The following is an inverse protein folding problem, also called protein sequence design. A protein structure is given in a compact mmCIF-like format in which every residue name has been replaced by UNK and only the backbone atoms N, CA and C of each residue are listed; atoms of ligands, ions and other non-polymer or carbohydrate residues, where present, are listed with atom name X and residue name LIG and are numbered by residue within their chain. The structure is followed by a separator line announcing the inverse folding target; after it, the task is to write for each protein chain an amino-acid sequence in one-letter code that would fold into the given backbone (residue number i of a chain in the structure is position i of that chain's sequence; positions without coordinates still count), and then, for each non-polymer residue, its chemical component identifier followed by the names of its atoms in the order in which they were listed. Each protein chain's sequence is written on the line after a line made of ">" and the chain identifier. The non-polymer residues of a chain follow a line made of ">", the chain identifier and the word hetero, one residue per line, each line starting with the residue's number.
data_IF_887832693304
#
_entry.id   IF_887832693304
#
_cell.length_a   1.000
_cell.length_b   1.000
_cell.length_c   1.000
_cell.angle_alpha   90.00
_cell.angle_beta   90.00
_cell.angle_gamma   90.00
#
_symmetry.space_group_name_H-M   'P 1'
#
loop_
_entity.id
_entity.type
_entity.pdbx_description
1 polymer ?
#
# COMPACT_ATOMS: atom_id res chain seq x y z
N UNK A 1 -7.27 -2.73 -10.91
CA UNK A 1 -7.79 -3.18 -12.60
C UNK A 1 -6.44 -4.11 -12.43
N UNK A 2 -5.92 -5.52 -13.08
CA UNK A 2 -4.53 -6.20 -13.33
C UNK A 2 -3.60 -5.63 -14.31
N UNK A 3 -2.77 -5.37 -14.21
CA UNK A 3 -1.36 -5.43 -14.76
C UNK A 3 -1.62 -6.43 -15.73
N UNK A 4 -1.23 -6.23 -16.86
CA UNK A 4 -0.04 -7.52 -17.57
C UNK A 4 1.07 -7.94 -17.05
N UNK A 5 1.38 -8.87 -16.75
CA UNK A 5 2.69 -8.92 -15.88
C UNK A 5 4.18 -8.98 -17.33
N UNK A 6 4.29 -8.51 -17.69
CA UNK A 6 4.93 -8.12 -18.88
C UNK A 6 5.09 -6.10 -18.25
N UNK A 7 4.20 -5.75 -17.77
CA UNK A 7 4.09 -4.37 -18.02
C UNK A 7 4.40 -4.09 -16.53
N UNK A 8 3.68 -5.32 -15.49
CA UNK A 8 4.24 -4.80 -13.62
C UNK A 8 5.56 -4.98 -13.96
N UNK A 9 6.11 -6.23 -14.32
CA UNK A 9 7.73 -6.78 -14.35
C UNK A 9 8.73 -5.52 -15.17
N UNK A 10 8.40 -4.67 -16.66
CA UNK A 10 8.76 -3.54 -16.93
C UNK A 10 8.69 -2.48 -15.94
N UNK A 11 8.12 -2.03 -15.10
CA UNK A 11 7.59 -0.74 -13.93
C UNK A 11 8.97 -1.38 -12.94
N UNK A 12 8.32 -2.40 -12.18
CA UNK A 12 9.28 -2.62 -11.10
C UNK A 12 10.72 -2.69 -11.48
N UNK A 13 11.05 -3.30 -12.41
CA UNK A 13 12.73 -2.85 -13.49
C UNK A 13 13.09 -1.64 -13.21
N UNK A 14 12.50 -0.78 -13.93
CA UNK A 14 12.92 0.57 -14.10
C UNK A 14 12.51 0.99 -12.45
N UNK A 15 11.52 0.55 -11.38
CA UNK A 15 12.24 1.53 -10.18
C UNK A 15 13.25 0.89 -9.89
N UNK A 16 14.10 -0.70 -9.84
CA UNK A 16 14.62 -0.80 -9.33
C UNK A 16 16.10 -0.36 -9.87
N UNK A 17 16.03 -0.13 -11.40
CA UNK A 17 17.44 0.85 -11.72
C UNK A 17 17.22 1.87 -11.67
N UNK A 18 16.07 2.78 -11.25
CA UNK A 18 16.30 4.24 -10.83
C UNK A 18 16.85 3.97 -9.25
N UNK A 19 15.96 3.33 -8.13
CA UNK A 19 16.87 3.24 -6.66
C UNK A 19 18.37 3.02 -6.88
N UNK A 20 18.71 1.81 -7.67
CA UNK A 20 20.14 1.72 -7.86
C UNK A 20 20.96 2.74 -8.22
N UNK A 21 20.62 3.54 -9.31
CA UNK A 21 21.12 4.91 -9.54
C UNK A 21 21.16 5.74 -8.63
N UNK A 22 19.94 6.08 -7.64
CA UNK A 22 20.18 6.68 -6.64
C UNK A 22 21.07 6.12 -5.65
N UNK A 23 21.62 5.32 -5.99
CA UNK A 23 22.78 4.93 -4.95
C UNK A 23 22.09 3.60 -3.70
N UNK A 24 20.85 3.29 -3.89
CA UNK A 24 20.15 2.43 -3.07
C UNK A 24 21.16 0.88 -3.18
N UNK A 25 21.57 -0.04 -2.23
CA UNK A 25 22.32 -1.00 -2.93
C UNK A 25 20.60 -2.21 -2.99
N UNK A 26 20.63 -3.04 -4.01
CA UNK A 26 19.38 -3.76 -4.32
C UNK A 26 20.01 -4.63 -4.29
N UNK A 27 19.47 -5.77 -3.41
CA UNK A 27 19.73 -7.29 -2.77
C UNK A 27 19.77 -8.18 -4.72
N UNK A 28 20.80 -9.30 -4.17
CA UNK A 28 20.01 -10.21 -5.45
C UNK A 28 19.06 -10.72 -4.76
N UNK A 29 18.42 -11.65 -6.23
CA UNK A 29 17.11 -12.75 -6.02
C UNK A 29 17.23 -13.57 -4.83
N UNK A 30 17.16 -13.55 -3.60
CA UNK A 30 17.09 -14.42 -2.40
C UNK A 30 16.79 -16.47 -3.17
N UNK A 31 15.27 -16.15 -3.43
CA UNK A 31 14.45 -17.58 -3.39
C UNK A 31 13.71 -17.69 -4.42
N UNK A 32 13.38 -18.82 -4.86
CA UNK A 32 12.16 -19.17 -5.88
C UNK A 32 11.02 -18.62 -5.30
N UNK A 33 10.07 -18.34 -6.27
CA UNK A 33 8.61 -18.14 -5.94
C UNK A 33 7.77 -19.40 -4.75
N UNK A 34 7.04 -18.79 -4.04
CA UNK A 34 6.54 -19.42 -3.43
C UNK A 34 4.73 -19.42 -3.90
N UNK A 35 3.91 -20.06 -4.11
CA UNK A 35 2.39 -19.91 -4.57
C UNK A 35 2.14 -19.59 -3.15
N UNK A 36 0.76 -19.00 -3.01
CA UNK A 36 0.16 -18.26 -2.41
C UNK A 36 -0.47 -19.26 -1.60
N UNK A 37 0.06 -19.32 -0.16
CA UNK A 37 -0.19 -20.38 0.64
C UNK A 37 -1.99 -20.70 0.55
N UNK A 38 -2.76 -22.11 0.99
CA UNK A 38 -4.12 -22.06 1.27
C UNK A 38 -4.96 -21.34 2.36
N UNK A 39 -3.92 -20.62 3.32
CA UNK A 39 -4.26 -19.96 4.21
C UNK A 39 -4.70 -18.17 4.13
N UNK A 40 -4.31 -17.85 2.64
CA UNK A 40 -4.26 -16.35 2.16
C UNK A 40 -6.41 -16.65 1.38
N UNK A 41 -6.28 -17.59 0.63
CA UNK A 41 -7.71 -17.81 0.38
C UNK A 41 -8.76 -17.90 1.42
N UNK A 42 -8.36 -18.79 2.24
CA UNK A 42 -9.31 -18.89 3.42
C UNK A 42 -9.66 -17.72 4.24
N UNK A 43 -8.21 -16.27 4.50
CA UNK A 43 -8.25 -15.17 5.35
C UNK A 43 -8.87 -14.23 4.50
N UNK A 44 -8.92 -14.04 3.02
CA UNK A 44 -9.40 -13.34 2.48
C UNK A 44 -10.44 -13.51 1.34
N UNK A 45 -11.20 -14.45 2.02
CA UNK A 45 -12.44 -14.91 1.33
C UNK A 45 -12.37 -15.01 -0.36
N UNK A 46 -11.42 -15.78 -0.97
CA UNK A 46 -11.02 -15.46 -2.03
C UNK A 46 -10.77 -16.98 -2.86
N UNK A 47 -11.54 -17.20 -4.43
CA UNK A 47 -11.23 -18.40 -5.04
C UNK A 47 -9.87 -18.10 -5.82
N UNK A 48 -9.14 -17.33 -5.79
CA UNK A 48 -7.66 -16.95 -6.71
C UNK A 48 -7.23 -15.86 -6.21
N UNK A 49 -5.76 -16.27 -6.31
CA UNK A 49 -4.97 -14.97 -5.76
C UNK A 49 -4.23 -14.63 -7.41
N UNK A 50 -3.95 -13.50 -7.70
CA UNK A 50 -3.89 -12.72 -9.25
C UNK A 50 -2.32 -13.11 -9.00
N UNK A 51 -1.81 -13.47 -10.03
CA UNK A 51 -0.40 -13.93 -10.58
C UNK A 51 0.73 -13.20 -10.25
N UNK A 52 0.26 -11.57 -9.96
CA UNK A 52 1.30 -10.34 -9.69
C UNK A 52 1.71 -10.24 -8.12
N UNK A 53 0.55 -10.91 -7.32
CA UNK A 53 1.17 -10.92 -6.12
C UNK A 53 1.76 -11.99 -5.60
N UNK A 54 1.49 -13.35 -6.38
CA UNK A 54 2.60 -14.83 -6.23
C UNK A 54 4.34 -14.07 -6.83
N UNK A 55 4.46 -13.57 -7.70
CA UNK A 55 5.88 -12.59 -8.72
C UNK A 55 6.26 -11.41 -7.48
N UNK A 56 5.42 -10.81 -7.32
CA UNK A 56 6.07 -9.73 -6.10
C UNK A 56 6.80 -10.45 -4.80
N UNK A 57 5.89 -11.78 -4.10
CA UNK A 57 6.91 -12.13 -3.12
C UNK A 57 7.99 -13.04 -3.72
N UNK A 58 7.80 -13.18 -4.96
CA UNK A 58 8.60 -14.23 -5.07
C UNK A 58 10.09 -13.14 -5.16
N UNK A 59 9.93 -12.02 -5.46
CA UNK A 59 10.85 -11.07 -5.47
C UNK A 59 11.97 -10.79 -4.09
N UNK A 60 11.43 -11.39 -3.21
CA UNK A 60 11.82 -11.26 -1.77
C UNK A 60 12.52 -10.32 -1.44
N UNK A 61 11.89 -9.34 -1.21
CA UNK A 61 12.08 -8.14 -0.91
C UNK A 61 11.36 -7.64 0.68
N UNK A 62 11.12 -8.52 1.46
CA UNK A 62 10.35 -8.59 2.54
C UNK A 62 11.16 -8.32 3.74
N UNK A 63 12.98 -8.66 3.36
CA UNK A 63 13.84 -8.22 5.02
C UNK A 63 14.52 -6.80 4.62
N UNK A 64 14.34 -5.71 3.51
CA UNK A 64 15.27 -5.03 2.99
C UNK A 64 14.15 -3.47 2.83
N UNK A 65 15.07 -2.22 3.33
CA UNK A 65 14.06 -1.25 3.11
C UNK A 65 14.27 -0.68 2.00
N UNK A 66 13.68 -1.14 1.18
CA UNK A 66 13.44 -1.48 -0.77
C UNK A 66 13.29 0.25 -0.91
N UNK A 67 11.55 0.24 -0.63
CA UNK A 67 10.84 1.28 -0.95
C UNK A 67 10.55 2.55 -0.19
N UNK A 68 9.89 3.25 -0.97
CA UNK A 68 10.39 4.92 -0.60
C UNK A 68 9.93 5.05 0.82
N UNK A 69 10.59 6.27 1.71
CA UNK A 69 9.95 6.24 3.44
C UNK A 69 10.36 5.56 3.72
N UNK A 70 11.33 4.11 3.48
CA UNK A 70 11.93 2.97 4.50
C UNK A 70 10.75 1.78 4.28
N UNK A 71 9.98 2.01 3.66
CA UNK A 71 8.41 0.94 3.97
C UNK A 71 9.47 -0.41 3.57
N UNK A 72 8.45 -1.38 3.97
CA UNK A 72 8.72 -3.00 4.06
C UNK A 72 7.88 -3.53 3.21
N UNK A 73 8.06 -4.81 2.30
CA UNK A 73 7.05 -5.60 1.78
C UNK A 73 6.49 -7.09 3.03
N UNK A 74 5.30 -6.78 3.29
CA UNK A 74 5.13 -7.52 4.29
C UNK A 74 4.93 -8.93 3.44
N UNK A 75 5.24 -10.05 4.27
CA UNK A 75 5.18 -11.81 3.47
C UNK A 75 3.59 -12.11 3.38
N UNK A 76 3.75 -13.80 2.71
CA UNK A 76 2.43 -13.83 2.84
C UNK A 76 2.13 -14.20 4.32
N UNK A 77 0.89 -14.24 4.69
CA UNK A 77 0.33 -13.86 5.75
C UNK A 77 0.57 -15.59 6.69
N UNK A 78 0.93 -15.33 7.46
CA UNK A 78 1.74 -17.05 8.26
C UNK A 78 0.31 -17.57 9.57
N UNK A 79 -0.69 -16.18 9.42
CA UNK A 79 -1.46 -16.79 10.77
C UNK A 79 -2.91 -15.92 10.25
N UNK A 80 -3.66 -15.58 11.58
CA UNK A 80 -5.13 -14.66 11.47
C UNK A 80 -4.55 -12.79 12.05
N UNK A 81 -3.60 -12.78 11.73
CA UNK A 81 -2.91 -11.34 12.74
C UNK A 81 -2.84 -10.51 11.27
N UNK A 82 -2.42 -11.30 9.95
CA UNK A 82 -2.86 -10.52 8.82
C UNK A 82 -4.28 -9.52 8.51
N UNK A 83 -5.29 -10.13 9.28
CA UNK A 83 -6.64 -9.29 9.41
C UNK A 83 -6.66 -7.95 10.41
N UNK A 84 -5.85 -7.86 11.51
CA UNK A 84 -5.81 -6.83 12.27
C UNK A 84 -5.48 -5.45 11.19
N UNK A 85 -4.23 -5.86 10.40
CA UNK A 85 -4.20 -4.60 9.52
C UNK A 85 -4.69 -4.05 8.72
N UNK A 86 -6.83 -4.95 8.52
CA UNK A 86 -8.05 -4.91 7.82
C UNK A 86 -8.66 -3.95 8.57
N UNK A 87 -8.64 -3.96 9.90
CA UNK A 87 -9.33 -2.84 10.87
C UNK A 87 -9.58 -1.22 10.50
N UNK A 88 -8.51 -0.93 9.67
CA UNK A 88 -8.66 0.52 8.95
C UNK A 88 -9.76 0.27 7.69
N UNK A 89 -10.43 -0.45 7.67
CA UNK A 89 -11.02 -0.79 6.04
C UNK A 89 -12.55 0.01 6.14
N UNK A 90 -12.98 0.96 6.63
CA UNK A 90 -13.60 2.14 6.93
C UNK A 90 -14.18 2.33 5.45
N UNK A 91 -15.76 2.07 5.22
CA UNK A 91 -16.48 2.76 4.16
C UNK A 91 -16.08 2.37 2.50
N UNK A 92 -15.17 1.82 2.41
CA UNK A 92 -14.21 0.89 1.27
C UNK A 92 -15.51 0.28 0.33
N UNK A 93 -14.97 0.32 -1.12
CA UNK A 93 -16.47 0.09 -1.74
C UNK A 93 -16.32 -1.15 -1.76
N UNK A 94 -15.90 -2.21 -1.60
CA UNK A 94 -15.79 -3.73 -1.37
C UNK A 94 -15.42 -4.20 -0.16
N UNK A 95 -15.79 -5.70 0.01
CA UNK A 95 -15.91 -6.58 1.30
C UNK A 95 -14.41 -5.85 1.89
N UNK A 96 -14.59 -6.01 2.99
CA UNK A 96 -13.43 -5.67 3.87
C UNK A 96 -11.83 -6.73 3.60
N UNK A 97 -12.43 -7.85 3.60
CA UNK A 97 -11.97 -9.12 3.53
C UNK A 97 -10.94 -9.33 2.18
N UNK A 98 -11.31 -8.47 0.98
CA UNK A 98 -10.59 -9.18 -0.14
C UNK A 98 -9.51 -8.27 -0.47
N UNK A 99 -8.43 -7.65 -0.14
CA UNK A 99 -7.90 -7.00 0.54
C UNK A 99 -6.26 -7.28 1.40
N UNK A 100 -5.59 -7.76 0.67
CA UNK A 100 -4.24 -7.89 0.82
C UNK A 100 -3.24 -6.95 1.48
N UNK A 101 -2.53 -6.78 2.74
CA UNK A 101 -1.43 -5.89 3.28
C UNK A 101 -0.42 -6.14 2.33
N UNK A 102 0.28 -5.35 1.92
CA UNK A 102 1.46 -5.23 0.82
C UNK A 102 2.36 -4.78 1.28
N UNK A 103 2.60 -3.51 1.83
CA UNK A 103 3.19 -2.56 2.24
C UNK A 103 2.66 -2.10 3.51
N UNK A 104 3.99 -2.22 4.20
CA UNK A 104 4.09 -1.25 5.78
C UNK A 104 4.86 -0.39 5.65
N UNK A 105 4.50 1.22 6.58
CA UNK A 105 5.31 1.97 6.43
C UNK A 105 5.16 2.48 7.87
N UNK A 106 5.43 3.57 8.07
CA UNK A 106 5.92 3.96 9.97
C UNK A 106 3.99 4.48 9.97
N UNK A 107 3.24 4.49 9.64
CA UNK A 107 2.13 5.07 9.35
C UNK A 107 1.48 5.10 8.37
N UNK A 108 1.29 3.80 7.89
CA UNK A 108 0.58 3.58 6.52
C UNK A 108 0.42 2.50 6.25
N UNK A 109 -0.54 1.46 5.89
CA UNK A 109 -0.46 0.39 4.84
C UNK A 109 -0.86 0.56 3.82
N UNK A 110 -0.20 -0.71 2.69
CA UNK A 110 -0.89 -0.10 1.31
C UNK A 110 -1.11 -1.64 1.20
N UNK A 111 -2.61 -1.78 0.42
CA UNK A 111 -2.76 -3.35 0.47
C UNK A 111 -3.54 -3.18 -1.46
N UNK A 112 -3.81 -4.86 -1.68
CA UNK A 112 -4.00 -4.98 -2.96
C UNK A 112 -5.06 -5.52 -2.89
N UNK A 113 -5.84 -4.72 -3.63
CA UNK A 113 -7.81 -5.40 -3.77
C UNK A 113 -7.66 -7.00 -4.64
N UNK A 114 -8.18 -8.25 -4.11
CA UNK A 114 -8.23 -9.44 -4.18
C UNK A 114 -8.92 -9.89 -5.30
N UNK A 115 -10.39 -9.21 -5.56
CA UNK A 115 -11.70 -9.74 -6.22
C UNK A 115 -12.39 -8.66 -6.37
N UNK A 116 -13.15 -8.77 -7.03
CA UNK A 116 -14.39 -8.07 -7.84
C UNK A 116 -13.65 -6.84 -8.47
N UNK A 117 -14.59 -5.86 -8.97
CA UNK A 117 -14.51 -4.67 -10.02
C UNK A 117 -13.22 -3.88 -9.55
N UNK A 118 -12.70 -3.79 -8.13
CA UNK A 118 -11.77 -3.19 -7.66
C UNK A 118 -10.20 -4.19 -8.12
N UNK A 119 -10.07 -5.15 -8.52
CA UNK A 119 -9.04 -6.13 -8.51
C UNK A 119 -7.77 -5.60 -8.92
N UNK A 120 -6.76 -5.75 -8.39
CA UNK A 120 -5.81 -5.39 -9.04
C UNK A 120 -5.23 -3.85 -8.39
N UNK A 121 -6.39 -3.23 -8.23
CA UNK A 121 -6.04 -1.84 -7.04
C UNK A 121 -5.70 -1.65 -5.70
N UNK A 122 -4.34 -0.41 -5.23
CA UNK A 122 -3.66 -0.21 -4.37
C UNK A 122 -4.08 0.81 -3.80
N UNK A 123 -4.91 0.16 -2.39
CA UNK A 123 -5.39 1.30 -1.07
C UNK A 123 -4.71 1.46 -0.53
N UNK A 124 -4.34 2.55 0.18
CA UNK A 124 -3.97 3.02 1.36
C UNK A 124 -4.49 3.16 2.68
N UNK A 125 -4.00 3.29 3.73
CA UNK A 125 -4.54 3.04 5.33
C UNK A 125 -3.77 3.81 5.76
N UNK A 126 -3.73 4.96 6.49
CA UNK A 126 -3.40 5.97 7.51
C UNK A 126 -3.76 4.70 8.98
N UNK A 127 -2.44 4.16 9.66
CA UNK A 127 -2.80 4.09 10.68
C UNK A 127 -3.04 5.07 12.50
N UNK A 128 -2.93 5.90 12.32
CA UNK A 128 -3.62 7.03 13.53
C UNK A 128 -4.96 6.55 13.90
N UNK A 129 -5.47 6.38 14.78
CA UNK A 129 -7.00 6.35 15.05
C UNK A 129 -7.91 7.32 14.45
N UNK A 130 -7.46 8.76 14.25
CA UNK A 130 -8.15 9.78 14.23
C UNK A 130 -8.04 10.15 12.38
N UNK A 131 -8.01 9.27 11.98
CA UNK A 131 -7.22 9.58 10.79
C UNK A 131 -8.71 9.04 9.16
N UNK A 132 -8.55 7.83 9.69
CA UNK A 132 -9.89 7.18 8.51
C UNK A 132 -9.70 7.31 7.34
N UNK A 133 -8.91 7.28 6.97
CA UNK A 133 -7.92 7.95 5.92
C UNK A 133 -8.12 6.83 4.26
N UNK A 134 -8.60 5.45 4.84
CA UNK A 134 -9.59 4.75 3.90
C UNK A 134 -9.08 5.33 2.30
N UNK A 135 -7.94 5.48 1.23
CA UNK A 135 -8.01 5.73 -0.35
C UNK A 135 -7.30 5.04 -1.37
N UNK A 136 -8.05 5.12 -2.30
CA UNK A 136 -6.75 4.58 -3.54
C UNK A 136 -5.52 5.14 -3.75
N UNK A 137 -4.58 4.54 -3.49
CA UNK A 137 -3.02 5.09 -3.66
C UNK A 137 -2.54 5.67 -5.11
N UNK A 138 -3.01 4.05 -6.32
CA UNK A 138 -2.56 3.80 -6.96
C UNK A 138 -3.63 2.94 -8.07
N UNK A 139 -3.94 2.76 -9.26
CA UNK A 139 -4.82 1.81 -9.77
C UNK A 139 -4.42 0.61 -10.15
N UNK A 140 -2.98 0.57 -10.28
CA UNK A 140 -2.49 -1.06 -10.33
C UNK A 140 -0.69 -1.21 -9.25
N UNK A 141 -0.42 -2.26 -9.37
CA UNK A 141 0.87 -2.13 -8.90
C UNK A 141 2.28 -1.43 -9.98
N UNK A 142 2.11 -1.52 -11.31
CA UNK A 142 2.46 -1.29 -11.86
C UNK A 142 2.59 0.28 -12.10
N UNK A 143 1.37 1.42 -11.99
CA UNK A 143 1.43 2.26 -11.64
C UNK A 143 1.74 2.80 -10.54
N UNK A 144 1.94 2.21 -9.16
CA UNK A 144 2.55 2.31 -8.40
C UNK A 144 4.24 2.50 -8.55
N UNK A 145 4.95 1.31 -9.08
CA UNK A 145 6.13 1.64 -9.62
C UNK A 145 6.30 2.68 -9.82
N UNK A 146 5.76 3.13 -10.81
CA UNK A 146 5.89 4.01 -11.77
C UNK A 146 6.24 5.32 -11.43
N UNK A 147 5.20 5.69 -10.53
CA UNK A 147 5.58 7.01 -9.71
C UNK A 147 6.38 6.75 -8.61
N UNK A 148 6.19 5.76 -7.88
CA UNK A 148 7.89 6.19 -7.25
C UNK A 148 9.08 6.40 -7.92
N UNK A 149 8.95 5.26 -9.27
CA UNK A 149 10.57 5.89 -10.50
C UNK A 149 10.81 7.22 -10.59
N UNK A 150 9.32 7.90 -11.50
CA UNK A 150 9.48 9.25 -11.20
C UNK A 150 10.09 10.15 -10.47
N UNK A 151 9.17 9.67 -9.15
CA UNK A 151 9.62 10.36 -8.03
C UNK A 151 10.90 10.07 -7.76
N UNK A 152 11.95 9.45 -8.07
CA UNK A 152 13.55 9.39 -8.01
C UNK A 152 14.35 10.50 -9.06
N UNK A 153 13.23 9.87 -10.02
CA UNK A 153 13.85 10.44 -11.33
C UNK A 153 13.59 12.07 -11.59
N UNK A 154 12.52 12.64 -10.54
CA UNK A 154 12.58 14.39 -10.69
C UNK A 154 13.15 14.60 -9.47
N UNK A 155 14.08 13.84 -8.88
CA UNK A 155 14.82 13.96 -7.43
C UNK A 155 13.34 14.66 -5.81
N UNK A 156 12.27 14.11 -6.24
CA UNK A 156 11.38 14.16 -5.39
C UNK A 156 11.46 13.10 -4.32
N UNK A 157 12.31 11.58 -4.77
CA UNK A 157 12.87 10.56 -3.59
C UNK A 157 14.34 10.40 -3.96
N UNK A 158 14.75 10.43 -2.93
CA UNK A 158 16.60 10.35 -2.62
C UNK A 158 16.48 9.30 -1.52
N UNK A 159 17.56 8.80 -1.82
CA UNK A 159 18.30 8.08 -0.91
C UNK A 159 18.64 9.26 0.36
N UNK A 160 18.71 8.62 1.24
CA UNK A 160 19.36 9.81 2.68
C UNK A 160 20.30 8.84 3.13
N UNK A 161 21.27 9.54 2.91
CA UNK A 161 22.96 9.12 3.36
C UNK A 161 22.73 8.69 4.90
N UNK A 162 22.06 9.31 5.84
CA UNK A 162 22.05 9.06 7.31
C UNK A 162 21.32 7.84 7.96
N UNK A 163 20.29 7.79 6.92
CA UNK A 163 19.45 6.27 7.23
C UNK A 163 19.81 5.30 6.23
N UNK A 164 20.08 5.81 5.23
CA UNK A 164 20.89 4.59 4.19
C UNK A 164 19.34 3.82 3.25
N UNK A 165 18.12 4.98 3.02
CA UNK A 165 16.91 4.02 2.64
C UNK A 165 16.49 5.93 1.62
N UNK A 166 15.41 5.32 0.63
CA UNK A 166 15.20 6.02 -0.09
C UNK A 166 13.81 7.16 0.97
N UNK A 167 14.27 8.41 1.21
CA UNK A 167 13.72 9.55 1.84
C UNK A 167 12.41 9.96 0.80
N UNK A 168 11.13 10.53 1.17
CA UNK A 168 9.98 11.27 0.46
C UNK A 168 10.46 13.03 0.78
N UNK A 169 10.28 13.68 -0.48
CA UNK A 169 10.32 14.94 -0.14
C UNK A 169 12.22 15.41 0.38
N UNK A 170 12.20 16.98 0.82
CA UNK A 170 13.01 17.66 2.08
C UNK A 170 13.35 16.42 2.95
N UNK A 171 12.65 16.01 3.83
CA UNK A 171 13.10 15.41 5.04
C UNK A 171 13.25 16.14 6.09
N UNK A 172 12.55 17.44 5.55
CA UNK A 172 12.73 18.63 6.94
C UNK A 172 11.59 19.49 6.76
N UNK A 173 10.81 19.25 6.01
CA UNK A 173 9.30 19.87 6.14
C UNK A 173 8.46 18.91 7.05
N UNK A 174 7.06 19.13 6.78
CA UNK A 174 5.86 18.50 7.38
C UNK A 174 5.11 17.81 6.24
N UNK A 175 4.61 17.19 6.34
CA UNK A 175 4.12 16.41 5.07
C UNK A 175 3.10 17.51 4.39
N UNK A 176 2.69 18.21 4.37
CA UNK A 176 1.84 19.39 3.49
C UNK A 176 3.35 20.04 2.38
N UNK A 177 4.01 20.53 3.72
CA UNK A 177 5.43 20.90 2.65
C UNK A 177 5.63 19.92 1.57
N UNK A 178 5.61 18.53 1.87
CA UNK A 178 6.26 17.19 1.07
C UNK A 178 5.09 16.81 -0.27
N UNK A 179 3.81 17.11 0.09
CA UNK A 179 3.19 17.43 -0.77
C UNK A 179 3.06 18.67 -1.81
N UNK A 180 3.58 19.38 -1.49
CA UNK A 180 3.84 20.54 -1.93
C UNK A 180 5.01 20.25 -3.07
N UNK A 181 5.93 20.47 -2.24
CA UNK A 181 7.43 19.66 -2.95
C UNK A 181 7.10 18.86 -4.32
N UNK A 182 6.52 17.70 -4.17
CA UNK A 182 6.39 16.44 -4.87
C UNK A 182 5.39 17.38 -6.06
N UNK A 183 4.57 17.84 -5.65
CA UNK A 183 3.56 18.34 -6.95
C UNK A 183 4.78 20.07 -8.25
N UNK A 184 5.73 20.92 -7.08
CA UNK A 184 6.32 21.89 -7.62
C UNK A 184 7.43 21.15 -8.37
N UNK A 185 7.82 19.45 -8.24
CA UNK A 185 9.04 18.94 -8.70
C UNK A 185 8.50 18.76 -9.69
N UNK A 186 7.31 17.47 -10.17
CA UNK A 186 6.67 17.54 -11.11
C UNK A 186 4.90 17.32 -10.92
N UNK A 187 3.87 18.35 -11.55
CA UNK A 187 2.55 18.02 -11.65
C UNK A 187 2.06 16.45 -11.62
N UNK A 188 2.46 15.51 -12.42
CA UNK A 188 2.43 14.18 -12.64
C UNK A 188 2.04 13.29 -11.64
N UNK A 189 2.94 13.93 -9.87
CA UNK A 189 3.24 12.98 -9.37
C UNK A 189 1.96 12.92 -8.63
N UNK A 190 1.01 11.88 -8.07
CA UNK A 190 0.22 11.69 -7.20
C UNK A 190 1.02 11.64 -6.36
N UNK A 191 0.64 12.40 -4.85
CA UNK A 191 1.09 12.61 -3.67
C UNK A 191 0.34 11.03 -3.06
N UNK A 192 -0.89 10.68 -2.70
CA UNK A 192 -1.83 9.24 -2.41
C UNK A 192 -0.34 8.11 -2.73
N UNK A 193 0.41 7.95 -3.70
CA UNK A 193 1.00 7.08 -4.38
C UNK A 193 2.25 6.67 -3.28
N UNK A 194 2.72 8.27 -2.59
CA UNK A 194 3.96 7.97 -1.69
C UNK A 194 3.30 7.73 -0.01
N UNK A 195 4.38 7.18 0.69
CA UNK A 195 4.22 7.02 2.25
C UNK A 195 3.93 8.36 3.15
N UNK A 196 3.11 9.62 2.58
CA UNK A 196 3.31 10.68 3.29
C UNK A 196 2.19 10.63 3.99
N UNK A 197 1.85 11.02 5.29
CA UNK A 197 0.92 11.41 6.22
C UNK A 197 -0.24 12.23 5.47
N UNK A 198 -0.99 12.25 5.13
CA UNK A 198 -2.29 13.41 4.65
C UNK A 198 -3.58 13.50 5.15
N UNK A 199 -4.01 13.76 6.57
CA UNK A 199 -4.55 13.60 7.87
C UNK A 199 -5.93 14.36 7.22
N UNK A 200 -6.82 14.23 6.85
CA UNK A 200 -7.80 15.55 6.37
C UNK A 200 -7.50 16.48 5.44
N UNK A 201 -6.76 15.96 4.26
CA UNK A 201 -5.82 16.87 3.09
C UNK A 201 -7.28 16.32 1.99
N UNK A 202 -7.23 18.02 2.00
CA UNK A 202 -8.71 18.22 0.11
C UNK A 202 -8.61 16.81 -0.82
N UNK A 203 -6.87 16.78 -1.19
CA UNK A 203 -6.72 15.93 -2.58
C UNK A 203 -7.61 14.41 -2.03
N UNK A 204 -7.19 14.08 -0.33
CA UNK A 204 -7.64 12.53 0.10
C UNK A 204 -9.21 12.85 0.13
N UNK A 205 -9.91 13.70 0.62
CA UNK A 205 -11.35 13.55 0.57
C UNK A 205 -11.81 13.60 -1.23
N UNK A 206 -11.46 14.23 -1.73
CA UNK A 206 -11.54 13.98 -3.21
C UNK A 206 -11.82 13.23 -3.96
N UNK A 207 -10.51 12.12 -3.76
CA UNK A 207 -10.01 10.58 -4.04
C UNK A 207 -10.97 9.57 -3.58
N UNK A 208 -11.25 9.97 -2.07
CA UNK A 208 -12.75 8.94 -1.48
C UNK A 208 -14.05 9.28 -2.20
N UNK A 209 -14.70 10.20 -2.81
CA UNK A 209 -15.35 10.44 -3.12
C UNK A 209 -15.59 9.89 -4.96
N UNK A 210 -14.33 10.43 -4.80
CA UNK A 210 -14.42 9.50 -6.62
C UNK A 210 -14.54 8.07 -6.54
N UNK A 211 -13.94 7.37 -5.32
CA UNK A 211 -13.41 6.12 -5.32
C UNK A 211 -14.77 5.38 -4.92
N UNK A 212 -16.14 6.33 -4.30
CA UNK A 212 -17.06 5.78 -4.27
C UNK A 212 -16.67 4.67 -2.57
N UNK A 213 -15.73 5.99 -1.48
CA UNK A 213 -15.92 5.51 -0.36
C UNK A 213 -17.33 5.80 0.65
N UNK A 214 -17.75 5.57 1.26
CA UNK A 214 -18.74 6.10 2.19
C UNK A 214 -18.40 7.33 2.80
N UNK A 215 -18.31 8.16 2.51
CA UNK A 215 -17.75 9.18 3.44
C UNK A 215 -18.90 9.51 4.58
N UNK A 216 -20.00 8.98 5.29
CA UNK A 216 -20.79 9.04 6.18
C UNK A 216 -19.80 8.32 7.45
N UNK A 217 -19.45 7.34 6.86
CA UNK A 217 -18.60 6.18 7.34
C UNK A 217 -17.58 6.56 8.36
N UNK A 218 -16.63 7.57 7.37
CA UNK A 218 -15.38 7.85 7.69
C UNK A 218 -15.16 9.82 8.61
N UNK A 219 -16.41 9.60 9.40
CA UNK A 219 -16.24 10.71 10.35
C UNK A 219 -16.09 10.55 12.32
N UNK A 220 -15.44 11.48 12.43
CA UNK A 220 -14.98 11.36 13.98
C UNK A 220 -15.92 10.78 14.74
N UNK A 221 -17.04 10.71 14.45
CA UNK A 221 -18.12 10.57 14.90
C UNK A 221 -18.81 9.00 15.27
N UNK A 222 -18.41 8.45 13.96
CA UNK A 222 -18.52 7.10 13.22
C UNK A 222 -17.90 5.92 13.26
N UNK A 223 -17.10 6.76 12.47
CA UNK A 223 -15.61 6.03 12.27
C UNK A 223 -15.30 4.86 13.78
N UNK A 224 -15.04 5.49 14.81
CA UNK A 224 -14.80 4.44 15.82
C UNK A 224 -15.69 3.26 16.22
N UNK A 225 -17.32 3.73 16.09
CA UNK A 225 -17.79 2.75 16.12
C UNK A 225 -17.88 1.70 15.37
N UNK A 226 -17.70 2.10 14.16
CA UNK A 226 -17.51 0.94 12.94
C UNK A 226 -15.82 0.22 12.74
N UNK A 227 -15.09 0.93 13.27
CA UNK A 227 -13.82 0.30 13.64
C UNK A 227 -14.10 -1.38 15.06
N UNK A 228 -14.70 -0.71 15.51
CA UNK A 228 -14.89 -1.77 17.20
C UNK A 228 -15.96 -2.99 16.37
N UNK A 229 -16.83 -2.44 15.27
CA UNK A 229 -17.64 -3.65 14.75
C UNK A 229 -17.21 -4.18 13.74
N UNK A 230 -15.80 -3.78 13.13
CA UNK A 230 -14.96 -4.57 12.33
C UNK A 230 -13.77 -5.46 13.17
N UNK A 231 -13.44 -5.44 14.26
CA UNK A 231 -12.36 -5.89 15.33
C UNK A 231 -13.59 -7.00 15.56
N UNK A 232 -14.74 -6.71 15.76
CA UNK A 232 -15.44 -7.77 16.43
C UNK A 232 -15.88 -8.73 15.48
N UNK A 233 -15.67 -8.32 14.30
CA UNK A 233 -15.98 -9.56 12.87
C UNK A 233 -14.08 -10.05 12.50
N UNK A 234 -13.77 -9.18 12.84
CA UNK A 234 -12.60 -10.15 12.77
C UNK A 234 -11.93 -11.33 13.56
N UNK A 235 -12.67 -10.79 14.48
CA UNK A 235 -12.12 -11.53 15.81
C UNK A 235 -13.12 -12.89 15.76
N UNK A 236 -14.25 -12.67 15.52
CA UNK A 236 -15.41 -14.15 14.84
C UNK A 236 -15.19 -15.00 13.83
N UNK A 237 -14.54 -14.48 12.51
CA UNK A 237 -14.11 -14.48 11.91
C UNK A 237 -12.93 -15.51 11.76
N UNK A 238 -11.21 -15.10 12.34
CA UNK A 238 -10.33 -15.93 13.26
C UNK A 238 -10.86 -16.86 14.02
N UNK A 239 -12.03 -16.81 14.64
CA UNK A 239 -12.45 -18.14 16.13
C UNK A 239 -13.30 -19.23 15.01
N UNK A 240 -13.47 -18.34 13.71
CA UNK A 240 -14.70 -19.71 12.86
C UNK A 240 -13.11 -20.31 11.90
N UNK A 241 -12.48 -19.93 11.46
CA UNK A 241 -11.22 -20.34 10.90
C UNK A 241 -10.55 -21.11 11.58
N UNK A 242 -10.11 -20.75 13.34
CA UNK A 242 -8.93 -21.39 13.94
C UNK A 242 -7.98 -21.23 14.00
N UNK A 243 -7.66 -19.48 13.40
CA UNK A 243 -6.31 -18.87 13.43
C UNK A 243 -6.35 -17.58 14.33
#
# INVERSE_FOLDING_TARGET
>A
MLDDMTVLRNAAAGYRAAATAAGLDWPEPAAPPTAAPELVHRLFDVDHVAEQLTWLQSQGWDAERLLPGGGLTLPWPADGDALDDLSLSIGVPFPWRQQLPLFHFEYLFFTFVLAGDHEGEIWRYEIPPDTWDAVPAAPSLAALFSQWTRGIETGAVRLDPSSGWLMVGSGTGNDYDTIRELQELDPGLDPLAFPISMPNHPLLRARQAAAGVDTSCVTPERAPEIMEELMDEIAAVRGALGV
#
